data_IF_777525403754
#
_entry.id   IF_777525403754
#
_cell.length_a   1.000
_cell.length_b   1.000
_cell.length_c   1.000
_cell.angle_alpha   90.00
_cell.angle_beta   90.00
_cell.angle_gamma   90.00
#
_symmetry.space_group_name_H-M   'P 1'
#
loop_
_entity.id
_entity.type
_entity.pdbx_description
1 polymer ?
#
# COMPACT_ATOMS: atom_id res chain seq x y z
N UNK A 1 -2.21 12.80 14.98
CA UNK A 1 -2.52 12.28 13.37
C UNK A 1 -2.20 10.67 13.32
N UNK A 2 -3.32 10.25 12.61
CA UNK A 2 -3.21 8.28 12.61
C UNK A 2 -2.33 8.04 11.48
N UNK A 3 -1.25 7.36 11.94
CA UNK A 3 -0.88 6.67 10.58
C UNK A 3 -1.61 5.96 10.03
N UNK A 4 -1.17 5.58 8.59
CA UNK A 4 -1.86 4.40 7.97
C UNK A 4 -1.44 3.12 7.95
N UNK A 5 -2.49 2.11 8.49
CA UNK A 5 -1.76 1.00 9.35
C UNK A 5 -1.22 0.20 8.32
N UNK A 6 -1.97 0.44 6.76
CA UNK A 6 -1.81 -0.81 5.68
C UNK A 6 -0.03 -0.49 5.25
N UNK A 7 0.22 0.83 5.36
CA UNK A 7 1.57 0.90 4.74
C UNK A 7 2.24 1.24 5.87
N UNK A 8 2.02 1.53 7.23
CA UNK A 8 2.72 0.92 8.88
C UNK A 8 3.22 2.82 8.43
N UNK A 9 2.68 3.87 7.77
CA UNK A 9 3.35 5.03 7.85
C UNK A 9 4.32 5.39 6.38
N UNK A 10 4.56 4.75 5.87
CA UNK A 10 5.87 4.29 4.58
C UNK A 10 5.08 5.42 3.34
N UNK A 11 3.75 5.12 3.20
CA UNK A 11 2.99 5.86 2.03
C UNK A 11 3.51 4.55 0.83
N UNK A 12 3.93 3.24 0.78
CA UNK A 12 4.23 2.15 -0.07
C UNK A 12 3.87 1.36 0.67
N UNK A 13 2.88 0.29 -0.49
CA UNK A 13 3.23 -1.34 0.35
C UNK A 13 3.76 -2.25 -1.19
N UNK A 14 4.26 -3.33 -0.68
CA UNK A 14 5.26 -4.47 -1.51
C UNK A 14 3.75 -5.00 -2.19
N UNK A 15 3.50 -4.30 -3.41
CA UNK A 15 2.75 -5.31 -4.25
C UNK A 15 3.12 -6.39 -5.44
N UNK A 16 2.33 -7.80 -5.09
CA UNK A 16 2.81 -8.83 -6.00
C UNK A 16 1.83 -8.59 -7.74
N UNK A 17 2.91 -8.66 -8.21
CA UNK A 17 2.29 -8.42 -9.22
C UNK A 17 2.04 -10.01 -9.93
N UNK A 18 0.82 -10.27 -10.44
CA UNK A 18 0.13 -11.64 -10.78
C UNK A 18 0.76 -11.14 -12.39
N UNK A 19 2.36 -11.45 -12.30
CA UNK A 19 2.61 -12.09 -13.70
C UNK A 19 2.55 -12.94 -13.86
N UNK A 20 2.18 -13.41 -14.95
CA UNK A 20 1.58 -14.65 -15.58
C UNK A 20 2.99 -15.90 -15.97
N UNK A 21 3.64 -15.13 -15.49
CA UNK A 21 5.32 -15.72 -15.05
C UNK A 21 5.75 -15.79 -14.14
N UNK A 22 4.99 -16.89 -12.89
CA UNK A 22 5.07 -17.05 -11.67
C UNK A 22 6.79 -17.21 -11.14
N UNK A 23 7.39 -16.28 -11.36
CA UNK A 23 8.76 -15.91 -10.42
C UNK A 23 8.46 -15.02 -9.15
N UNK A 24 8.21 -15.66 -8.12
CA UNK A 24 7.97 -15.75 -6.71
C UNK A 24 8.09 -14.47 -6.06
N UNK A 25 9.19 -13.36 -6.56
CA UNK A 25 10.08 -12.55 -6.22
C UNK A 25 9.62 -10.85 -6.93
N UNK A 26 8.82 -11.06 -7.68
CA UNK A 26 8.05 -10.30 -8.42
C UNK A 26 7.52 -9.10 -7.24
N UNK A 27 8.00 -8.62 -6.39
CA UNK A 27 7.30 -7.29 -5.31
C UNK A 27 7.87 -6.37 -5.58
N UNK A 28 7.50 -5.15 -6.02
CA UNK A 28 7.46 -4.01 -6.44
C UNK A 28 7.10 -2.74 -5.24
N UNK A 29 7.47 -1.67 -4.87
CA UNK A 29 7.02 -0.81 -3.98
C UNK A 29 5.94 0.02 -4.69
N UNK A 30 4.91 -0.41 -4.62
CA UNK A 30 3.27 0.12 -4.64
C UNK A 30 3.05 1.36 -3.96
N UNK A 31 2.31 2.23 -4.43
CA UNK A 31 1.41 3.32 -3.52
C UNK A 31 0.52 2.38 -2.97
N UNK A 32 0.66 3.23 -1.46
CA UNK A 32 -0.52 2.09 -1.08
C UNK A 32 -1.98 3.44 -0.90
N UNK A 33 -2.73 2.73 -1.39
CA UNK A 33 -3.89 2.93 -2.12
C UNK A 33 -5.08 3.30 -1.03
N UNK A 34 -4.74 2.79 0.13
CA UNK A 34 -5.55 3.25 1.27
C UNK A 34 -5.30 4.58 2.12
N UNK A 35 -3.81 5.21 1.62
CA UNK A 35 -3.60 6.57 2.05
C UNK A 35 -2.97 7.20 0.67
N UNK A 36 -2.89 6.99 -0.09
CA UNK A 36 -3.01 7.05 -1.56
C UNK A 36 -1.31 7.91 -1.92
N UNK A 37 -0.04 7.06 -1.12
CA UNK A 37 1.06 7.53 -0.82
C UNK A 37 1.45 8.88 0.31
N UNK A 38 0.30 9.22 0.82
CA UNK A 38 0.45 10.23 2.02
C UNK A 38 0.88 9.66 3.53
N UNK A 39 1.36 8.31 3.49
CA UNK A 39 1.21 7.77 4.85
C UNK A 39 0.72 7.79 5.98
N UNK A 40 -0.20 8.80 5.86
CA UNK A 40 -1.37 9.36 7.09
C UNK A 40 -2.12 9.05 5.93
N UNK A 41 -3.60 8.39 6.71
CA UNK A 41 -4.90 8.26 6.45
C UNK A 41 -5.67 9.22 6.81
N UNK A 42 -5.82 10.24 6.51
CA UNK A 42 -7.21 10.76 6.94
C UNK A 42 -8.70 9.99 7.04
N UNK A 43 -9.18 9.61 8.12
CA UNK A 43 -10.04 8.95 8.64
C UNK A 43 -11.54 9.05 7.39
N UNK A 44 -10.84 8.51 6.46
CA UNK A 44 -12.55 8.09 5.60
C UNK A 44 -13.27 7.11 6.19
N UNK A 45 -14.35 7.38 7.33
CA UNK A 45 -14.84 6.62 7.28
C UNK A 45 -15.97 5.82 6.62
N UNK A 46 -15.45 4.63 5.80
CA UNK A 46 -16.30 3.99 4.78
C UNK A 46 -17.80 3.98 5.85
N UNK A 47 -18.79 4.68 5.17
CA UNK A 47 -20.47 4.69 5.80
C UNK A 47 -20.99 3.35 5.12
#
# INVERSE_FOLDING_TARGET
>A
MKFCLKCKGSGKILERRLSDYINSFDYYPAVCPDCEGQGIKAQKSHK
#
